data_IF_001140978670
#
_entry.id   IF_001140978670
#
_cell.length_a   1.000
_cell.length_b   1.000
_cell.length_c   1.000
_cell.angle_alpha   90.00
_cell.angle_beta   90.00
_cell.angle_gamma   90.00
#
_symmetry.space_group_name_H-M   'P 1'
#
loop_
_entity.id
_entity.type
_entity.pdbx_description
1 polymer ?
#
# COMPACT_ATOMS: atom_id res chain seq x y z
N UNK A 1 5.34 -10.70 -13.15
CA UNK A 1 5.54 -10.55 -11.56
C UNK A 1 4.51 -9.13 -11.59
N UNK A 2 3.87 -8.92 -10.37
CA UNK A 2 3.21 -7.33 -10.29
C UNK A 2 4.04 -6.66 -9.70
N UNK A 3 3.82 -5.13 -9.57
CA UNK A 3 5.02 -4.55 -9.61
C UNK A 3 4.69 -4.55 -7.71
N UNK A 4 5.56 -3.68 -7.35
CA UNK A 4 5.25 -3.58 -5.65
C UNK A 4 5.15 -4.58 -5.03
N UNK A 5 5.32 -5.70 -5.12
CA UNK A 5 5.24 -6.83 -4.62
C UNK A 5 5.63 -6.90 -3.14
N UNK A 6 6.06 -6.16 -2.70
CA UNK A 6 6.55 -5.92 -1.13
C UNK A 6 5.02 -5.57 -0.41
N UNK A 7 4.99 -4.22 -1.29
CA UNK A 7 3.92 -3.89 -0.64
C UNK A 7 2.77 -4.00 -0.60
N UNK A 8 2.51 -5.17 -1.49
CA UNK A 8 1.25 -5.79 -2.00
C UNK A 8 1.16 -6.99 -0.90
N UNK A 9 2.22 -7.67 -0.66
CA UNK A 9 2.50 -8.78 0.32
C UNK A 9 2.08 -8.24 1.75
N UNK A 10 2.12 -7.23 2.04
CA UNK A 10 2.25 -6.43 3.34
C UNK A 10 0.44 -6.02 3.53
N UNK A 11 0.31 -5.63 2.03
CA UNK A 11 -1.18 -5.51 2.39
C UNK A 11 -2.08 -6.39 2.57
N UNK A 12 -1.66 -7.98 2.22
CA UNK A 12 -2.49 -8.79 2.52
C UNK A 12 -1.75 -9.29 3.61
N UNK A 13 -1.49 -9.42 4.27
CA UNK A 13 -0.37 -9.39 5.55
C UNK A 13 -1.19 -9.08 6.54
N UNK A 14 -1.57 -7.95 6.77
CA UNK A 14 -2.22 -6.80 7.42
C UNK A 14 -3.93 -6.76 7.06
N UNK A 15 -4.01 -7.33 6.51
CA UNK A 15 -5.79 -6.93 5.50
C UNK A 15 -6.13 -6.03 5.48
N UNK A 16 -5.19 -5.17 4.39
CA UNK A 16 -5.25 -3.81 4.42
C UNK A 16 -5.61 -3.69 2.87
N UNK A 17 -7.02 -3.55 2.73
CA UNK A 17 -7.83 -3.35 1.07
C UNK A 17 -6.95 -2.14 0.45
N UNK A 18 -7.68 -2.10 -0.85
CA UNK A 18 -6.44 -0.97 -1.54
C UNK A 18 -7.55 0.34 -1.51
N UNK A 19 -8.73 -0.11 -1.04
CA UNK A 19 -9.71 1.74 -0.27
C UNK A 19 -9.11 1.70 0.97
N UNK A 20 -8.55 0.82 1.94
CA UNK A 20 -7.78 1.10 2.79
C UNK A 20 -6.63 2.14 2.86
N UNK A 21 -5.87 1.39 1.85
CA UNK A 21 -4.80 2.18 1.50
C UNK A 21 -5.01 3.43 1.32
N UNK A 22 -6.06 3.33 0.36
CA UNK A 22 -6.52 5.43 0.11
C UNK A 22 -6.73 5.82 1.13
N UNK A 23 -7.08 5.64 1.97
CA UNK A 23 -7.71 6.15 3.05
C UNK A 23 -6.30 6.02 4.41
N UNK A 24 -4.96 5.41 3.74
CA UNK A 24 -4.08 5.55 4.89
C UNK A 24 -3.54 7.01 3.74
N UNK A 25 -3.65 6.87 2.42
CA UNK A 25 -2.74 7.97 1.71
C UNK A 25 -3.46 9.05 1.72
N UNK A 26 -4.20 9.37 2.34
CA UNK A 26 -5.10 10.27 1.84
C UNK A 26 -5.02 10.84 0.06
N UNK A 27 -5.39 9.70 -0.30
CA UNK A 27 -5.94 9.31 -2.08
C UNK A 27 -7.03 9.06 -2.01
N UNK A 28 -7.46 9.02 -3.39
CA UNK A 28 -8.51 8.46 -4.33
C UNK A 28 -7.88 6.80 -4.11
N UNK A 29 -9.27 6.06 -4.45
CA UNK A 29 -8.96 4.66 -5.04
C UNK A 29 -8.21 4.65 -6.07
N UNK A 30 -8.38 4.92 -6.90
CA UNK A 30 -7.87 5.40 -8.75
C UNK A 30 -6.71 5.82 -8.72
N UNK A 31 -6.66 6.95 -7.90
CA UNK A 31 -4.72 7.26 -7.93
C UNK A 31 -3.93 6.51 -7.39
N UNK A 32 -4.59 5.65 -5.83
CA UNK A 32 -3.61 4.41 -5.74
C UNK A 32 -3.50 3.26 -6.60
N UNK A 33 -4.48 2.95 -7.24
CA UNK A 33 -4.63 2.26 -8.48
C UNK A 33 -3.46 2.11 -9.24
N UNK A 34 -3.60 3.52 -9.79
CA UNK A 34 -2.64 4.00 -10.79
C UNK A 34 -1.42 3.95 -10.46
N UNK A 35 -0.82 4.05 -9.19
CA UNK A 35 0.33 4.58 -8.85
C UNK A 35 0.88 3.17 -8.44
N UNK A 36 0.10 1.77 -8.04
CA UNK A 36 0.71 0.83 -7.88
C UNK A 36 0.85 -0.40 -8.88
N UNK A 37 0.41 0.43 -9.88
CA UNK A 37 0.71 -0.50 -11.43
C UNK A 37 1.53 -0.64 -12.06
N UNK A 38 2.92 0.65 -11.32
CA UNK A 38 4.47 0.33 -11.87
C UNK A 38 5.01 0.55 -10.53
N UNK A 39 6.30 -0.24 -10.88
CA UNK A 39 7.02 0.07 -9.42
C UNK A 39 7.32 1.39 -9.09
N UNK A 40 7.12 1.33 -7.73
CA UNK A 40 7.68 2.39 -7.11
C UNK A 40 9.13 2.90 -6.49
N UNK A 41 9.61 3.86 -6.48
CA UNK A 41 11.09 3.82 -5.82
C UNK A 41 11.20 3.18 -4.63
N UNK A 42 12.20 2.52 -4.11
CA UNK A 42 12.31 1.72 -2.51
C UNK A 42 11.45 2.18 -1.76
N UNK A 43 12.05 3.72 -1.35
CA UNK A 43 12.09 4.56 -0.49
C UNK A 43 10.61 4.98 -0.29
N UNK A 44 9.35 4.84 -1.40
CA UNK A 44 8.08 5.28 -1.21
C UNK A 44 7.77 3.84 -0.96
N UNK A 45 8.07 2.96 -1.59
CA UNK A 45 7.52 1.63 -0.62
C UNK A 45 7.33 1.31 0.74
N UNK A 46 8.69 1.83 1.23
CA UNK A 46 9.10 1.62 2.49
C UNK A 46 8.33 2.47 3.12
N UNK A 47 8.18 3.24 3.10
CA UNK A 47 6.95 4.36 3.37
C UNK A 47 5.56 3.88 3.82
N UNK A 48 5.04 3.32 2.52
CA UNK A 48 3.81 3.00 2.18
C UNK A 48 3.78 1.32 3.39
N UNK A 49 4.81 0.47 3.23
CA UNK A 49 4.44 -0.64 4.40
C UNK A 49 4.76 -0.46 5.67
N UNK A 50 5.72 0.87 5.85
CA UNK A 50 5.54 1.40 7.66
C UNK A 50 3.94 2.42 8.32
N UNK A 51 3.76 2.55 6.50
CA UNK A 51 1.85 2.79 7.33
C UNK A 51 1.06 1.79 7.44
N UNK A 52 1.23 0.69 6.48
CA UNK A 52 0.59 -0.45 6.60
C UNK A 52 0.72 -0.64 8.09
N UNK A 53 1.89 -1.08 8.60
CA UNK A 53 2.61 -2.02 9.67
C UNK A 53 1.49 -1.61 10.80
N UNK A 54 2.06 0.04 10.55
CA UNK A 54 1.45 1.20 11.89
C UNK A 54 -0.28 1.28 12.01
N UNK A 55 -0.71 0.79 11.16
CA UNK A 55 -2.32 1.13 11.02
C UNK A 55 -3.45 0.04 10.86
N UNK A 56 -2.79 -1.64 10.08
CA UNK A 56 -3.08 -2.83 10.08
C UNK A 56 -3.21 -3.29 11.12
N UNK A 57 -2.39 -3.19 12.12
CA UNK A 57 -2.13 -3.78 13.36
C UNK A 57 -3.14 -4.04 14.14
N UNK A 58 -3.51 -2.74 14.21
CA UNK A 58 -5.04 -2.64 14.81
C UNK A 58 -6.10 -2.65 14.91
N UNK A 59 -6.72 -3.23 13.27
CA UNK A 59 -7.60 -3.75 12.87
C UNK A 59 -8.83 -4.79 14.05
#
# INVERSE_FOLDING_TARGET
>A
MKANKRVRLKMVEYGVTQYGLSKLLGMSEMTVYRRLRDELPEEEQNRIIALIEQTGGEA
#
